data_IF_844886388875
#
_entry.id   IF_844886388875
#
_cell.length_a   1.000
_cell.length_b   1.000
_cell.length_c   1.000
_cell.angle_alpha   90.00
_cell.angle_beta   90.00
_cell.angle_gamma   90.00
#
_symmetry.space_group_name_H-M   'P 1'
#
loop_
_entity.id
_entity.type
_entity.pdbx_description
1 polymer ?
#
# COMPACT_ATOMS: atom_id res chain seq x y z
N UNK A 1 29.38 -4.60 2.23
CA UNK A 1 28.08 -5.54 2.24
C UNK A 1 27.62 -6.36 0.76
N UNK A 2 26.89 -7.40 0.82
CA UNK A 2 26.23 -7.94 -0.37
C UNK A 2 24.83 -7.23 -0.07
N UNK A 3 24.14 -7.08 -1.61
CA UNK A 3 22.54 -6.88 -1.96
C UNK A 3 22.04 -8.10 -0.99
N UNK A 4 20.42 -7.48 -0.75
CA UNK A 4 19.82 -9.31 -0.50
C UNK A 4 19.61 -10.12 -1.07
N UNK A 5 19.45 -11.41 -0.69
CA UNK A 5 19.42 -12.10 -1.71
C UNK A 5 17.90 -12.50 -2.20
N UNK A 6 17.66 -12.13 -3.32
CA UNK A 6 16.57 -12.06 -4.46
C UNK A 6 15.80 -13.44 -4.38
N UNK A 7 14.96 -13.37 -4.27
CA UNK A 7 13.85 -14.66 -4.60
C UNK A 7 12.94 -14.40 -5.76
N UNK A 8 12.48 -15.52 -6.94
CA UNK A 8 11.16 -15.27 -7.34
C UNK A 8 10.43 -16.12 -7.98
N UNK A 9 9.85 -16.45 -7.31
CA UNK A 9 8.71 -17.38 -7.46
C UNK A 9 7.57 -17.65 -8.09
N UNK A 10 7.32 -18.62 -9.07
CA UNK A 10 6.04 -18.09 -10.40
C UNK A 10 4.94 -19.26 -10.55
N UNK A 11 3.78 -19.50 -10.74
CA UNK A 11 3.04 -20.90 -10.25
C UNK A 11 2.81 -20.88 -11.92
N UNK A 12 3.14 -21.77 -12.41
CA UNK A 12 2.77 -22.44 -13.83
C UNK A 12 1.66 -23.38 -13.91
N UNK A 13 0.69 -23.37 -12.24
CA UNK A 13 -0.87 -24.17 -12.52
C UNK A 13 -1.86 -23.81 -12.60
N UNK A 14 -2.83 -24.37 -13.68
CA UNK A 14 -3.93 -23.29 -13.62
C UNK A 14 -5.10 -23.47 -12.42
N UNK A 15 -4.96 -23.71 -11.54
CA UNK A 15 -5.48 -23.32 -10.26
C UNK A 15 -5.70 -22.14 -9.46
N UNK A 16 -6.88 -21.08 -9.73
CA UNK A 16 -6.82 -20.11 -9.58
C UNK A 16 -6.56 -19.68 -7.37
N UNK A 17 -5.99 -20.70 -6.91
CA UNK A 17 -6.14 -21.08 -5.13
C UNK A 17 -4.76 -21.11 -4.55
N UNK A 18 -4.56 -20.05 -3.76
CA UNK A 18 -3.83 -19.36 -3.25
C UNK A 18 -3.56 -20.56 -1.99
N UNK A 19 -3.01 -21.90 -1.77
CA UNK A 19 -2.53 -22.88 -1.37
C UNK A 19 -1.56 -23.65 -1.48
N UNK A 20 -1.01 -23.97 -0.46
CA UNK A 20 0.21 -25.10 -0.21
C UNK A 20 0.14 -25.95 -1.21
N UNK A 21 0.28 -26.72 -2.22
CA UNK A 21 -0.18 -28.15 -2.54
C UNK A 21 0.08 -28.90 -1.91
N UNK A 22 -0.29 -30.04 -1.95
CA UNK A 22 -0.57 -31.41 -1.43
C UNK A 22 0.72 -32.23 -2.49
N UNK A 23 1.74 -32.73 -1.40
CA UNK A 23 3.05 -33.05 -1.75
C UNK A 23 3.38 -34.83 -1.14
N UNK A 24 2.60 -36.08 -1.79
CA UNK A 24 2.40 -37.09 -1.92
C UNK A 24 4.47 -37.35 -0.81
N UNK A 25 4.40 -38.02 0.24
CA UNK A 25 5.59 -38.71 0.89
C UNK A 25 6.17 -37.17 1.56
N UNK A 26 5.16 -36.25 1.65
CA UNK A 26 5.55 -35.01 2.45
C UNK A 26 5.05 -35.42 4.13
N UNK A 27 5.95 -34.98 4.89
CA UNK A 27 5.18 -34.78 6.11
C UNK A 27 5.28 -33.32 6.80
N UNK A 28 5.16 -32.73 5.76
CA UNK A 28 4.23 -31.30 6.25
C UNK A 28 3.18 -31.09 5.44
N UNK A 29 3.10 -31.37 4.37
CA UNK A 29 2.21 -31.02 3.00
C UNK A 29 1.73 -32.19 2.55
N UNK A 30 1.96 -33.81 2.77
CA UNK A 30 1.29 -34.98 2.50
C UNK A 30 0.05 -34.93 3.30
N UNK A 31 -0.44 -34.42 4.70
CA UNK A 31 -1.12 -34.47 5.33
C UNK A 31 -2.13 -34.08 4.44
N UNK A 32 -3.67 -34.64 4.81
CA UNK A 32 -5.31 -34.07 5.02
C UNK A 32 -5.24 -33.04 5.56
N UNK A 33 -5.87 -31.98 5.11
CA UNK A 33 -6.34 -30.88 5.35
C UNK A 33 -5.05 -30.12 5.64
N UNK A 34 -4.04 -30.16 5.22
CA UNK A 34 -2.60 -28.98 5.53
C UNK A 34 -2.60 -28.76 4.02
N UNK A 35 -2.50 -30.01 2.62
CA UNK A 35 -2.22 -29.39 1.31
C UNK A 35 -3.10 -29.65 1.08
N UNK A 36 -3.55 -28.71 -0.28
CA UNK A 36 -4.33 -28.50 -0.85
C UNK A 36 -4.06 -29.59 -2.55
N UNK A 37 -5.15 -30.11 -2.68
CA UNK A 37 -5.32 -31.28 -4.14
C UNK A 37 -5.45 -30.00 -4.65
N UNK A 38 -4.41 -30.27 -5.60
CA UNK A 38 -4.30 -29.47 -6.82
C UNK A 38 -3.74 -27.81 -6.90
N UNK A 39 -3.28 -27.74 -5.69
CA UNK A 39 -2.40 -26.15 -6.01
C UNK A 39 -1.38 -26.03 -6.74
N UNK A 40 -1.20 -24.67 -6.81
CA UNK A 40 -0.17 -23.79 -8.11
C UNK A 40 0.81 -25.04 -7.36
N UNK A 41 2.01 -25.28 -7.84
CA UNK A 41 3.32 -25.21 -7.67
C UNK A 41 3.65 -24.07 -7.84
N UNK A 42 4.52 -23.27 -7.34
CA UNK A 42 5.68 -22.44 -7.34
C UNK A 42 7.12 -23.02 -7.62
N UNK A 43 7.06 -22.18 -8.90
CA UNK A 43 8.55 -22.96 -9.19
C UNK A 43 9.66 -21.49 -8.93
N UNK A 44 11.07 -22.00 -8.54
CA UNK A 44 11.90 -20.77 -8.58
C UNK A 44 12.75 -20.36 -9.85
N UNK A 45 12.24 -18.92 -10.34
CA UNK A 45 13.09 -18.90 -11.53
C UNK A 45 14.02 -17.65 -11.52
N UNK A 46 14.83 -17.42 -10.03
CA UNK A 46 15.29 -16.62 -10.10
C UNK A 46 16.25 -16.38 -10.49
N UNK A 47 17.08 -17.53 -11.16
CA UNK A 47 18.64 -17.32 -11.72
C UNK A 47 18.26 -16.67 -13.12
N UNK A 48 17.17 -16.98 -13.98
CA UNK A 48 16.90 -15.73 -14.98
C UNK A 48 16.86 -14.45 -14.79
N UNK A 49 16.40 -14.08 -13.69
CA UNK A 49 16.33 -12.43 -13.74
C UNK A 49 16.69 -11.82 -13.40
N UNK A 50 16.89 -10.57 -14.52
CA UNK A 50 18.07 -9.08 -14.90
C UNK A 50 17.41 -8.33 -14.28
N UNK A 51 16.58 -7.96 -14.01
CA UNK A 51 15.85 -6.67 -13.33
C UNK A 51 14.38 -7.34 -12.70
N UNK A 52 14.29 -6.32 -11.77
CA UNK A 52 12.92 -6.77 -10.75
C UNK A 52 12.82 -4.89 -10.18
N UNK A 53 11.60 -4.51 -10.77
CA UNK A 53 11.01 -2.88 -10.71
C UNK A 53 9.79 -3.29 -9.57
N UNK A 54 9.59 -2.69 -8.52
CA UNK A 54 8.04 -2.85 -7.79
C UNK A 54 7.73 -1.76 -7.46
N UNK A 55 6.43 -1.21 -7.38
CA UNK A 55 5.67 -0.09 -6.56
C UNK A 55 4.70 -0.20 -6.31
N UNK A 56 4.67 -0.27 -4.89
CA UNK A 56 3.14 -0.72 -3.99
C UNK A 56 2.80 0.96 -3.11
N UNK A 57 1.41 1.15 -3.14
CA UNK A 57 0.82 2.35 -2.05
C UNK A 57 0.40 3.41 -3.23
N UNK A 58 0.61 4.27 -2.56
CA UNK A 58 -0.05 5.91 -3.17
C UNK A 58 1.16 7.10 -3.27
N UNK A 59 1.04 7.71 -4.32
CA UNK A 59 1.97 9.05 -4.62
C UNK A 59 1.86 10.08 -3.60
N UNK A 60 0.42 10.22 -3.49
CA UNK A 60 -0.12 11.72 -2.68
C UNK A 60 -0.87 11.22 -2.11
N UNK A 61 -0.84 12.11 -0.63
CA UNK A 61 -1.68 11.58 -0.04
C UNK A 61 -2.83 11.80 0.55
N UNK A 62 -3.72 12.55 -0.39
CA UNK A 62 -5.10 12.80 -0.83
C UNK A 62 -5.59 11.87 -1.69
N UNK A 63 -4.72 10.86 -2.23
CA UNK A 63 -5.57 9.75 -3.49
C UNK A 63 -5.30 8.30 -2.48
N UNK A 64 -6.19 7.83 -3.62
CA UNK A 64 -6.38 5.90 -2.82
C UNK A 64 -5.05 5.36 -3.26
N UNK A 65 -4.70 4.51 -2.35
CA UNK A 65 -4.20 3.30 -3.00
C UNK A 65 -4.02 2.53 -4.11
N UNK A 66 -3.41 2.48 -4.70
CA UNK A 66 -3.54 1.83 -6.04
C UNK A 66 -2.90 0.79 -6.24
N UNK A 67 -3.14 -0.07 -7.32
CA UNK A 67 -2.89 -1.75 -7.60
C UNK A 67 -1.42 -1.70 -6.95
N UNK A 68 -0.91 -2.64 -6.56
CA UNK A 68 0.95 -2.33 -6.35
C UNK A 68 1.23 -3.11 -7.77
N UNK A 69 2.05 -2.96 -8.68
CA UNK A 69 2.84 -3.22 -9.63
C UNK A 69 4.52 -3.60 -9.65
N UNK A 70 4.50 -4.70 -10.00
CA UNK A 70 5.57 -5.29 -10.36
C UNK A 70 6.03 -5.25 -11.77
N UNK A 71 7.69 -5.21 -12.43
CA UNK A 71 8.11 -5.67 -13.54
C UNK A 71 9.31 -6.83 -13.44
N UNK A 72 8.84 -7.56 -13.56
CA UNK A 72 10.42 -8.74 -13.98
C UNK A 72 10.56 -9.07 -15.00
N UNK A 73 11.78 -8.79 -15.14
CA UNK A 73 12.76 -8.88 -16.47
C UNK A 73 13.37 -10.18 -16.66
N UNK A 74 13.37 -11.45 -17.40
CA UNK A 74 14.23 -12.22 -17.66
C UNK A 74 14.86 -12.76 -18.69
N UNK A 75 16.18 -12.77 -18.65
CA UNK A 75 16.77 -13.47 -19.60
C UNK A 75 16.35 -14.85 -19.87
N UNK A 76 15.81 -14.68 -21.54
CA UNK A 76 14.98 -15.78 -21.80
C UNK A 76 15.33 -16.76 -23.24
N UNK A 77 17.27 -17.04 -23.30
CA UNK A 77 17.33 -17.53 -24.49
C UNK A 77 16.80 -18.56 -25.06
N UNK A 78 16.55 -19.49 -24.09
CA UNK A 78 15.49 -20.71 -24.54
C UNK A 78 14.34 -20.65 -24.67
N UNK A 79 13.16 -19.85 -24.79
CA UNK A 79 11.96 -19.25 -24.89
C UNK A 79 11.06 -20.52 -23.79
N UNK A 80 11.98 -20.28 -22.25
CA UNK A 80 10.90 -21.11 -21.40
C UNK A 80 9.56 -20.20 -21.30
N UNK A 81 9.74 -19.21 -20.57
CA UNK A 81 8.19 -18.18 -20.40
C UNK A 81 7.71 -17.85 -22.17
N UNK A 82 7.47 -18.70 -22.93
CA UNK A 82 6.77 -18.62 -24.27
C UNK A 82 5.76 -19.41 -24.74
N UNK A 83 4.63 -19.13 -24.66
CA UNK A 83 3.56 -19.89 -24.44
C UNK A 83 3.27 -20.37 -25.59
N UNK A 84 3.98 -20.57 -26.82
CA UNK A 84 4.44 -21.05 -28.28
C UNK A 84 5.05 -22.43 -28.43
N UNK A 85 6.15 -22.12 -27.30
CA UNK A 85 6.93 -23.29 -26.59
C UNK A 85 6.84 -24.88 -26.60
N UNK A 86 6.11 -25.11 -26.93
CA UNK A 86 5.72 -27.01 -26.41
C UNK A 86 6.95 -28.04 -26.27
N UNK A 87 8.28 -27.40 -25.93
CA UNK A 87 9.22 -27.95 -25.11
C UNK A 87 9.13 -27.36 -24.26
N UNK A 88 9.03 -26.33 -23.69
CA UNK A 88 9.29 -25.52 -22.52
C UNK A 88 8.69 -26.88 -21.40
N UNK A 89 9.20 -26.35 -20.62
CA UNK A 89 8.77 -26.91 -19.11
C UNK A 89 7.41 -26.60 -18.63
N UNK A 90 7.17 -25.38 -18.63
CA UNK A 90 6.16 -24.85 -18.39
C UNK A 90 4.82 -24.52 -19.40
N UNK A 91 5.42 -25.10 -20.45
CA UNK A 91 3.90 -25.39 -20.92
C UNK A 91 2.94 -26.43 -20.72
N UNK A 92 1.55 -25.80 -21.27
CA UNK A 92 1.04 -25.27 -21.19
C UNK A 92 0.36 -24.32 -20.47
N UNK A 93 1.19 -24.04 -19.52
CA UNK A 93 0.94 -23.05 -18.27
C UNK A 93 1.05 -21.29 -17.85
N UNK A 94 2.07 -21.27 -19.18
CA UNK A 94 2.37 -19.83 -19.38
C UNK A 94 1.25 -19.21 -19.43
N UNK A 95 1.14 -17.96 -18.77
CA UNK A 95 -0.08 -17.45 -19.40
C UNK A 95 -0.30 -16.49 -18.36
N UNK A 96 -1.47 -15.39 -18.64
CA UNK A 96 -1.93 -14.31 -17.49
C UNK A 96 -2.69 -15.06 -16.21
N UNK A 97 -2.51 -14.42 -15.11
CA UNK A 97 -3.26 -14.50 -14.21
C UNK A 97 -2.04 -16.01 -13.13
N UNK A 98 -0.92 -16.20 -13.51
CA UNK A 98 -0.13 -17.08 -13.00
C UNK A 98 0.56 -16.36 -11.60
N UNK A 99 0.06 -16.69 -10.70
CA UNK A 99 0.68 -16.17 -9.40
C UNK A 99 2.45 -15.61 -9.12
N UNK A 100 2.33 -15.16 -8.82
CA UNK A 100 3.78 -14.33 -8.07
C UNK A 100 4.21 -14.09 -7.03
N UNK A 101 5.37 -14.40 -6.72
CA UNK A 101 6.30 -14.11 -5.26
C UNK A 101 7.41 -13.52 -5.31
N UNK A 102 7.54 -11.92 -4.48
CA UNK A 102 9.17 -12.14 -4.64
C UNK A 102 9.61 -11.32 -3.63
N UNK A 103 10.45 -11.91 -3.25
CA UNK A 103 11.05 -12.05 -1.76
C UNK A 103 12.34 -11.62 -1.92
N UNK A 104 13.35 -10.49 -0.56
CA UNK A 104 14.62 -10.76 -0.37
C UNK A 104 14.31 -10.86 0.99
N UNK A 105 16.09 -11.61 1.06
CA UNK A 105 16.29 -12.81 2.13
C UNK A 105 15.20 -13.30 3.47
N UNK A 106 14.05 -13.50 1.95
CA UNK A 106 12.72 -14.67 2.57
C UNK A 106 11.66 -13.54 3.15
N UNK A 107 12.25 -12.41 3.16
CA UNK A 107 10.76 -11.90 3.54
C UNK A 107 10.02 -11.23 2.08
N UNK A 108 8.67 -11.19 2.22
CA UNK A 108 8.05 -11.33 1.19
C UNK A 108 8.22 -10.10 0.61
N UNK A 109 8.02 -9.04 -0.28
CA UNK A 109 9.01 -7.31 -0.71
C UNK A 109 6.89 -7.55 -1.91
N UNK A 110 6.71 -8.44 -2.36
CA UNK A 110 5.57 -8.56 -3.42
C UNK A 110 4.88 -9.87 -3.21
N UNK A 111 3.92 -9.96 -3.65
CA UNK A 111 2.69 -10.66 -3.76
C UNK A 111 1.74 -10.23 -4.92
N UNK A 112 1.61 -11.42 -5.66
CA UNK A 112 0.35 -10.46 -6.95
C UNK A 112 -0.06 -11.80 -8.03
N UNK A 113 -0.24 -11.30 -9.27
CA UNK A 113 -0.25 -12.32 -10.12
C UNK A 113 0.06 -11.65 -11.86
N UNK A 114 0.11 -12.28 -12.19
CA UNK A 114 1.22 -11.92 -13.91
C UNK A 114 -0.15 -11.26 -14.68
N UNK A 115 -0.32 -10.47 -15.26
CA UNK A 115 -0.80 -9.09 -16.30
C UNK A 115 -0.73 -9.62 -17.57
N UNK A 116 0.39 -10.00 -17.86
CA UNK A 116 1.07 -10.09 -18.94
C UNK A 116 2.40 -10.47 -19.51
N UNK A 117 2.73 -11.32 -20.40
CA UNK A 117 4.20 -11.84 -20.54
C UNK A 117 4.37 -10.96 -21.87
N UNK A 118 5.05 -9.96 -21.82
CA UNK A 118 6.05 -9.49 -22.87
C UNK A 118 7.15 -10.18 -23.64
N UNK A 119 7.08 -10.46 -24.96
CA UNK A 119 7.57 -11.45 -25.17
C UNK A 119 8.85 -10.91 -26.78
N UNK A 120 10.62 -10.84 -26.50
CA UNK A 120 11.21 -9.88 -27.14
C UNK A 120 11.81 -10.65 -27.70
N UNK A 121 11.76 -11.42 -29.18
CA UNK A 121 12.64 -12.26 -29.87
C UNK A 121 13.70 -11.30 -30.13
N UNK A 122 14.88 -11.28 -29.86
CA UNK A 122 16.09 -10.50 -30.25
C UNK A 122 16.58 -11.92 -31.76
N UNK A 123 17.39 -11.05 -32.27
CA UNK A 123 18.09 -11.27 -33.65
C UNK A 123 18.64 -12.39 -33.51
N UNK A 124 19.37 -12.92 -32.79
CA UNK A 124 19.99 -14.31 -32.26
C UNK A 124 18.91 -14.90 -31.21
N UNK A 125 19.55 -16.02 -31.08
CA UNK A 125 18.79 -17.38 -29.74
C UNK A 125 19.26 -16.93 -28.35
N UNK A 126 20.33 -15.76 -28.19
CA UNK A 126 21.12 -15.87 -27.05
C UNK A 126 20.34 -13.75 -26.78
N UNK A 127 19.23 -13.60 -27.31
CA UNK A 127 18.76 -12.03 -27.23
C UNK A 127 17.30 -12.33 -27.22
N UNK A 128 16.57 -13.48 -26.49
CA UNK A 128 15.50 -13.36 -26.35
C UNK A 128 15.37 -12.81 -24.90
N UNK A 129 14.37 -11.73 -24.46
CA UNK A 129 13.99 -11.45 -23.14
C UNK A 129 12.22 -11.89 -23.26
N UNK A 130 11.90 -11.67 -21.78
CA UNK A 130 10.60 -12.06 -21.46
C UNK A 130 10.46 -11.29 -20.19
N UNK A 131 10.03 -9.85 -20.23
CA UNK A 131 9.35 -8.86 -19.29
C UNK A 131 7.95 -9.14 -19.11
N UNK A 132 7.55 -9.53 -17.63
CA UNK A 132 6.75 -9.83 -17.19
C UNK A 132 5.78 -8.68 -16.06
N UNK A 133 4.70 -8.75 -16.84
CA UNK A 133 4.06 -7.42 -15.84
C UNK A 133 3.07 -7.68 -14.60
N UNK A 134 3.05 -7.61 -13.82
CA UNK A 134 2.08 -7.86 -12.59
C UNK A 134 1.69 -6.65 -11.75
N UNK A 135 0.76 -7.39 -11.34
CA UNK A 135 -0.38 -6.54 -10.40
C UNK A 135 -0.92 -7.46 -9.12
N UNK A 136 -0.58 -6.68 -7.98
CA UNK A 136 -1.86 -7.28 -6.64
C UNK A 136 -3.26 -7.55 -7.12
N UNK A 137 -3.97 -8.38 -5.43
CA UNK A 137 -4.73 -8.54 -5.79
C UNK A 137 -6.04 -7.40 -5.78
N UNK A 138 -5.57 -6.39 -6.19
CA UNK A 138 -6.50 -5.37 -6.47
C UNK A 138 -7.33 -4.93 -7.35
N UNK A 139 -6.27 -5.24 -8.98
CA UNK A 139 -6.86 -5.87 -10.02
C UNK A 139 -7.95 -6.85 -9.98
N UNK A 140 -8.20 -7.58 -9.28
CA UNK A 140 -9.00 -9.05 -9.04
C UNK A 140 -10.48 -8.03 -8.62
N UNK A 141 -10.88 -6.86 -8.22
CA UNK A 141 -11.60 -6.25 -7.65
C UNK A 141 -12.03 -4.86 -8.52
N UNK A 142 -10.89 -4.77 -9.27
CA UNK A 142 -11.16 -3.50 -10.50
C UNK A 142 -11.90 -4.00 -11.62
N UNK A 143 -12.00 -5.43 -11.52
CA UNK A 143 -12.29 -6.12 -12.62
C UNK A 143 -13.70 -6.67 -12.23
N UNK A 144 -14.28 -6.27 -11.09
CA UNK A 144 -15.93 -6.80 -10.62
C UNK A 144 -16.63 -5.66 -10.47
N UNK A 145 -17.93 -6.20 -10.28
CA UNK A 145 -18.88 -5.04 -10.51
C UNK A 145 -20.44 -5.89 -9.83
N UNK A 146 -20.84 -4.96 -9.12
CA UNK A 146 -21.89 -5.37 -7.87
C UNK A 146 -23.52 -6.05 -8.79
N UNK A 147 -24.26 -6.88 -8.39
CA UNK A 147 -25.13 -7.11 -8.35
C UNK A 147 -26.07 -5.90 -7.41
N UNK A 148 -26.64 -5.45 -7.77
CA UNK A 148 -27.86 -4.07 -7.20
C UNK A 148 -28.27 -4.93 -5.67
N UNK A 149 -27.69 -3.72 -5.06
CA UNK A 149 -27.38 -4.33 -3.44
C UNK A 149 -27.76 -3.25 -2.58
N UNK A 150 -28.33 -3.11 -1.55
CA UNK A 150 -28.73 -2.06 -0.26
C UNK A 150 -28.11 -2.60 0.95
N UNK A 151 -26.99 -2.04 1.40
CA UNK A 151 -26.66 -2.71 2.72
C UNK A 151 -27.18 -2.25 3.33
N UNK A 152 -27.25 -2.89 5.05
CA UNK A 152 -27.52 -2.47 6.33
C UNK A 152 -26.49 -1.28 6.68
N UNK A 153 -26.89 -0.41 7.38
CA UNK A 153 -25.98 0.50 8.18
C UNK A 153 -25.05 -0.01 8.92
N UNK A 154 -23.59 -0.32 8.89
CA UNK A 154 -22.69 -0.69 9.75
C UNK A 154 -21.37 0.01 9.75
N UNK A 155 -20.48 -0.40 10.64
CA UNK A 155 -18.56 0.26 10.93
C UNK A 155 -18.74 -0.17 9.35
N UNK A 156 -17.48 0.69 8.75
CA UNK A 156 -16.72 0.64 7.96
C UNK A 156 -16.20 -1.12 7.73
N UNK A 157 -15.39 -1.34 8.53
CA UNK A 157 -14.72 -2.64 8.22
C UNK A 157 -15.88 -3.66 8.28
N UNK A 158 -16.97 -3.82 8.57
CA UNK A 158 -17.80 -4.52 8.82
C UNK A 158 -18.25 -4.53 7.13
N UNK A 159 -18.54 -3.12 6.86
CA UNK A 159 -18.82 -2.96 4.91
C UNK A 159 -17.70 -3.84 4.56
N UNK A 160 -16.93 -3.62 4.40
CA UNK A 160 -15.52 -4.11 4.16
C UNK A 160 -16.06 -6.01 3.63
N UNK A 161 -16.26 -6.38 4.94
CA UNK A 161 -16.61 -8.14 4.71
C UNK A 161 -17.80 -8.28 4.12
N UNK A 162 -18.41 -7.44 4.02
CA UNK A 162 -19.57 -7.82 3.78
C UNK A 162 -19.31 -7.72 2.20
N UNK A 163 -18.87 -6.65 1.59
CA UNK A 163 -18.48 -6.74 -0.01
C UNK A 163 -17.60 -7.86 -0.10
N UNK A 164 -16.68 -8.63 0.27
CA UNK A 164 -16.03 -9.51 -0.09
C UNK A 164 -16.55 -10.55 0.40
N UNK A 165 -17.78 -10.65 1.01
CA UNK A 165 -18.24 -12.30 1.06
C UNK A 165 -19.50 -12.05 0.31
N UNK A 166 -20.12 -10.69 -0.58
CA UNK A 166 -21.14 -11.03 -2.14
C UNK A 166 -21.02 -12.52 -2.99
N UNK A 167 -21.89 -12.73 -3.32
CA UNK A 167 -21.69 -13.66 -4.28
C UNK A 167 -20.69 -13.72 -5.37
N UNK A 168 -20.88 -11.96 -6.14
CA UNK A 168 -20.53 -11.73 -7.41
C UNK A 168 -18.86 -11.23 -7.03
N UNK A 169 -18.26 -11.12 -5.57
CA UNK A 169 -16.74 -10.81 -5.31
C UNK A 169 -16.63 -11.92 -4.77
N UNK A 170 -16.79 -12.83 -3.98
CA UNK A 170 -16.77 -14.20 -3.20
C UNK A 170 -14.95 -14.20 -2.99
N UNK A 171 -14.53 -13.21 -2.27
CA UNK A 171 -12.87 -13.06 -2.44
C UNK A 171 -12.22 -14.21 -1.35
N UNK A 172 -12.20 -15.03 -1.77
CA UNK A 172 -11.03 -15.60 -0.77
C UNK A 172 -9.84 -16.23 -0.16
N UNK A 173 -8.90 -14.89 -0.53
CA UNK A 173 -7.33 -14.22 -0.07
C UNK A 173 -7.38 -13.67 1.33
N UNK A 174 -6.45 -13.92 1.52
CA UNK A 174 -6.18 -13.01 3.06
C UNK A 174 -6.29 -11.75 3.57
N UNK A 175 -6.84 -11.60 4.41
CA UNK A 175 -7.44 -10.40 4.75
C UNK A 175 -7.42 -10.37 6.35
N UNK A 176 -6.79 -9.22 6.70
CA UNK A 176 -6.50 -8.20 7.86
C UNK A 176 -7.48 -6.59 7.72
N UNK A 177 -8.93 -7.04 8.40
CA UNK A 177 -9.79 -5.82 8.26
C UNK A 177 -10.01 -5.29 9.66
N UNK A 178 -9.51 -4.23 9.97
CA UNK A 178 -10.19 -3.76 11.35
C UNK A 178 -11.37 -3.16 12.04
N UNK A 179 -12.30 -3.56 12.53
CA UNK A 179 -13.83 -3.04 12.68
C UNK A 179 -13.77 -1.33 11.90
N UNK A 180 -13.31 -0.48 12.09
CA UNK A 180 -13.53 0.79 11.57
C UNK A 180 -14.17 1.50 12.86
N UNK A 181 -13.84 2.82 12.50
CA UNK A 181 -14.68 3.84 13.39
C UNK A 181 -16.05 4.69 13.06
N UNK A 182 -16.62 4.60 12.02
CA UNK A 182 -17.26 5.22 11.17
C UNK A 182 -18.32 4.42 10.65
N UNK A 183 -19.73 4.85 11.26
CA UNK A 183 -21.08 3.95 10.72
C UNK A 183 -21.30 4.48 9.19
N UNK A 184 -21.49 2.92 8.35
CA UNK A 184 -21.42 3.64 6.95
C UNK A 184 -23.02 3.78 6.53
N UNK A 185 -24.00 4.44 6.23
CA UNK A 185 -25.23 4.54 5.65
C UNK A 185 -25.92 3.25 4.59
N UNK A 186 -27.01 2.99 4.71
CA UNK A 186 -27.73 1.98 4.06
C UNK A 186 -28.13 2.53 2.17
N UNK A 187 -27.00 2.87 1.85
CA UNK A 187 -26.98 3.49 0.51
C UNK A 187 -26.98 2.47 -0.83
N UNK A 188 -27.77 2.77 -1.86
CA UNK A 188 -28.04 2.09 -2.72
C UNK A 188 -27.08 2.10 -3.84
N UNK A 189 -26.26 0.34 -4.43
CA UNK A 189 -25.16 0.21 -5.07
C UNK A 189 -26.21 -0.24 -6.27
N UNK A 190 -25.89 0.72 -7.29
CA UNK A 190 -26.56 0.49 -8.67
C UNK A 190 -25.66 -1.06 -9.21
N UNK A 191 -26.71 -1.84 -9.90
CA UNK A 191 -25.87 -3.02 -10.96
C UNK A 191 -25.10 -2.29 -11.74
N UNK A 192 -23.90 -2.87 -11.53
CA UNK A 192 -22.80 -2.72 -12.57
C UNK A 192 -21.49 -1.72 -11.62
N UNK A 193 -21.81 -0.97 -10.77
CA UNK A 193 -21.32 -0.81 -10.03
C UNK A 193 -19.58 -1.17 -9.62
N UNK A 194 -18.36 -0.48 -9.26
CA UNK A 194 -17.43 -1.31 -9.72
C UNK A 194 -16.58 -1.43 -8.30
N UNK A 195 -16.48 -2.76 -7.62
CA UNK A 195 -16.32 -3.41 -6.36
C UNK A 195 -15.39 -2.41 -6.00
N UNK A 196 -13.90 -2.14 -6.63
CA UNK A 196 -12.95 -1.23 -6.02
C UNK A 196 -13.19 -0.42 -5.73
N UNK A 197 -13.46 0.78 -6.66
CA UNK A 197 -14.24 2.03 -6.32
C UNK A 197 -14.82 2.27 -4.87
N UNK A 198 -15.81 1.01 -4.69
CA UNK A 198 -16.62 1.04 -3.63
C UNK A 198 -15.88 0.79 -2.26
N UNK A 199 -15.24 0.10 -2.16
CA UNK A 199 -14.27 -0.24 -1.27
C UNK A 199 -13.48 0.97 -1.08
N UNK A 200 -12.81 1.52 -2.12
CA UNK A 200 -11.86 2.89 -1.86
C UNK A 200 -13.13 3.77 -1.21
N UNK A 201 -13.84 3.95 -1.76
CA UNK A 201 -14.93 4.91 -1.00
C UNK A 201 -15.69 4.42 0.22
N UNK A 202 -15.49 3.52 0.83
CA UNK A 202 -15.73 2.92 2.07
C UNK A 202 -14.09 3.39 3.07
N UNK A 203 -13.38 3.22 2.14
CA UNK A 203 -11.49 3.83 3.19
C UNK A 203 -11.66 5.72 3.15
N UNK A 204 -11.87 5.85 2.44
CA UNK A 204 -12.47 7.64 2.31
C UNK A 204 -13.43 7.97 3.21
N UNK A 205 -14.49 7.29 3.46
CA UNK A 205 -15.37 7.52 4.60
C UNK A 205 -14.50 7.24 5.83
N UNK A 206 -14.26 6.57 6.16
CA UNK A 206 -13.58 6.26 7.40
C UNK A 206 -12.18 7.23 7.84
N UNK A 207 -11.53 7.76 6.47
CA UNK A 207 -10.01 8.28 6.56
C UNK A 207 -9.31 7.22 6.79
N UNK A 208 -9.54 6.15 6.44
CA UNK A 208 -8.90 4.90 7.17
C UNK A 208 -7.79 4.34 5.50
N UNK A 209 -7.30 3.35 5.80
CA UNK A 209 -6.50 2.93 4.52
C UNK A 209 -6.30 1.49 4.09
N UNK A 210 -7.47 1.49 2.70
CA UNK A 210 -7.32 0.05 2.35
C UNK A 210 -6.04 0.24 1.17
N UNK A 211 -5.20 -1.71 1.66
CA UNK A 211 -4.35 -1.67 0.48
C UNK A 211 -4.24 -3.38 0.42
N UNK A 212 -3.09 -3.75 -0.57
CA UNK A 212 -2.88 -5.02 -0.47
C UNK A 212 -1.57 -5.20 0.12
N UNK A 213 -1.26 -5.78 0.97
CA UNK A 213 0.38 -5.94 2.32
C UNK A 213 1.44 -6.39 0.87
N UNK A 214 2.03 -6.83 1.38
CA UNK A 214 3.47 -6.96 0.50
C UNK A 214 3.27 -9.01 0.61
N UNK A 215 3.13 -9.28 1.72
CA UNK A 215 2.33 -10.97 1.48
C UNK A 215 0.85 -10.99 0.77
N UNK A 216 0.45 -10.13 -0.45
CA UNK A 216 -1.02 -10.19 -0.51
C UNK A 216 -2.12 -10.38 -0.02
N UNK A 217 -1.71 -9.53 1.34
CA UNK A 217 -3.11 -9.31 2.17
C UNK A 217 -4.12 -8.34 2.28
N UNK A 218 -4.82 -8.43 2.01
CA UNK A 218 -6.21 -7.10 1.61
C UNK A 218 -6.34 -6.88 3.39
N UNK A 219 -6.02 -5.63 3.34
CA UNK A 219 -5.61 -4.85 5.03
C UNK A 219 -6.18 -3.79 4.72
N UNK A 220 -7.23 -3.36 5.58
CA UNK A 220 -8.23 -2.19 6.24
C UNK A 220 -7.75 -1.75 7.65
N UNK A 221 -7.05 -0.62 7.69
CA UNK A 221 -6.80 -0.18 8.67
C UNK A 221 -7.54 1.09 9.08
N UNK A 222 -8.39 1.54 10.12
CA UNK A 222 -9.26 2.33 10.12
C UNK A 222 -8.12 3.97 10.68
N UNK A 223 -8.97 4.79 10.69
CA UNK A 223 -8.09 5.94 11.23
C UNK A 223 -7.59 5.79 12.51
N UNK A 224 -8.46 5.33 13.46
CA UNK A 224 -7.89 5.11 14.79
C UNK A 224 -6.93 4.14 15.28
N UNK A 225 -6.74 3.14 14.12
CA UNK A 225 -5.19 2.33 14.24
C UNK A 225 -4.35 2.74 13.91
N UNK A 226 -3.88 3.65 12.95
CA UNK A 226 -3.29 4.28 11.91
C UNK A 226 -2.64 5.72 12.71
N UNK A 227 -3.59 6.03 14.12
CA UNK A 227 -3.15 7.31 14.75
C UNK A 227 -2.17 6.55 15.95
N UNK A 228 -2.07 5.43 15.93
CA UNK A 228 -0.66 4.95 17.18
C UNK A 228 0.89 5.51 16.53
N UNK A 229 1.15 6.52 17.21
CA UNK A 229 2.27 6.96 17.00
C UNK A 229 3.71 6.27 16.93
N UNK A 230 4.25 5.42 17.15
CA UNK A 230 4.73 4.18 17.70
C UNK A 230 5.42 4.12 16.75
N UNK A 231 6.96 4.70 16.29
CA UNK A 231 7.89 4.42 14.87
C UNK A 231 7.94 2.75 15.24
N UNK A 232 7.98 1.76 13.98
CA UNK A 232 9.00 0.76 13.69
C UNK A 232 10.13 0.60 13.67
N UNK A 233 10.39 1.89 13.22
CA UNK A 233 11.96 1.72 12.60
C UNK A 233 12.54 3.36 12.63
N UNK A 234 13.76 3.79 12.81
CA UNK A 234 14.43 5.04 12.81
C UNK A 234 15.65 5.13 11.92
N UNK A 235 15.26 6.12 10.75
CA UNK A 235 15.70 6.60 9.43
C UNK A 235 16.77 7.92 10.13
N UNK A 236 17.72 7.94 10.18
CA UNK A 236 18.87 8.94 10.12
C UNK A 236 19.99 9.13 10.49
N UNK A 237 20.47 10.60 9.77
CA UNK A 237 21.88 10.84 9.27
C UNK A 237 22.69 11.15 10.76
N UNK A 238 22.63 11.06 11.39
CA UNK A 238 23.48 11.80 12.40
C UNK A 238 24.44 10.02 13.27
N UNK A 239 23.92 9.55 12.66
CA UNK A 239 25.00 8.44 13.12
C UNK A 239 24.14 6.95 13.65
N UNK A 240 22.88 7.51 14.45
CA UNK A 240 21.98 6.69 15.21
C UNK A 240 20.68 6.22 14.19
N UNK A 241 19.92 4.95 14.40
CA UNK A 241 19.26 4.41 13.56
C UNK A 241 19.83 4.12 12.38
N UNK A 242 18.85 3.42 11.11
CA UNK A 242 19.42 3.26 9.60
C UNK A 242 19.69 4.74 8.82
N UNK A 243 20.88 4.18 8.15
CA UNK A 243 21.24 5.48 6.87
C UNK A 243 20.59 5.24 5.71
N UNK A 244 20.00 6.45 5.39
CA UNK A 244 19.39 6.99 4.21
C UNK A 244 19.99 7.33 3.10
N UNK A 245 20.34 6.94 1.97
CA UNK A 245 21.32 8.52 0.69
C UNK A 245 20.53 9.37 0.58
N UNK A 246 19.12 9.27 0.35
CA UNK A 246 18.65 10.64 -0.23
C UNK A 246 17.46 11.16 0.80
N UNK A 247 17.10 12.15 0.86
CA UNK A 247 15.49 12.32 1.86
C UNK A 247 14.97 13.84 0.64
N UNK A 248 13.97 13.62 0.48
CA UNK A 248 13.20 14.81 -0.42
C UNK A 248 12.24 15.47 0.76
N UNK A 249 12.22 16.72 0.17
CA UNK A 249 11.15 17.06 1.50
C UNK A 249 10.25 18.17 0.53
N UNK A 250 9.05 18.64 0.70
CA UNK A 250 8.35 19.38 0.49
C UNK A 250 7.50 20.56 1.33
N UNK A 251 7.65 22.31 0.60
CA UNK A 251 6.98 23.06 1.28
C UNK A 251 6.22 23.80 0.46
N UNK A 252 5.29 23.54 0.25
CA UNK A 252 4.22 24.08 -1.09
C UNK A 252 2.79 24.19 -1.08
N UNK A 253 1.92 24.31 -1.56
CA UNK A 253 0.44 24.73 -1.63
C UNK A 253 -0.42 23.51 -1.76
N UNK A 254 0.57 22.27 -2.43
CA UNK A 254 -0.32 21.23 -3.04
C UNK A 254 -0.99 20.47 -2.47
N UNK A 255 -0.51 20.42 -1.15
CA UNK A 255 -1.46 19.66 0.23
C UNK A 255 -2.20 21.10 1.37
N UNK A 256 -2.38 22.36 0.41
CA UNK A 256 -3.62 23.38 1.23
C UNK A 256 -4.57 23.57 0.98
N UNK A 257 -5.53 23.08 1.87
CA UNK A 257 -6.92 23.38 1.80
C UNK A 257 -7.55 24.11 2.62
N UNK A 258 -7.96 25.57 2.45
CA UNK A 258 -8.48 26.37 3.35
C UNK A 258 -9.68 25.79 3.63
N UNK A 259 -10.64 25.20 2.80
CA UNK A 259 -12.04 25.38 2.32
C UNK A 259 -12.33 23.80 1.85
N UNK A 260 -13.37 23.15 2.56
CA UNK A 260 -13.27 22.25 2.69
C UNK A 260 -14.73 21.67 2.59
N UNK A 261 -15.40 20.67 1.46
CA UNK A 261 -16.70 20.67 1.49
C UNK A 261 -16.68 19.00 1.23
N UNK A 262 -18.10 18.13 1.91
CA UNK A 262 -17.88 16.77 2.28
C UNK A 262 -19.31 16.55 2.16
N UNK A 263 -20.01 15.57 1.80
CA UNK A 263 -21.11 15.06 1.72
C UNK A 263 -21.37 13.75 1.37
N UNK A 264 -22.40 13.16 1.50
CA UNK A 264 -23.17 11.98 1.76
C UNK A 264 -24.09 12.03 0.72
N UNK A 265 -24.57 10.61 0.00
CA UNK A 265 -25.95 10.57 -0.70
C UNK A 265 -26.59 11.42 -0.75
N UNK A 266 -27.12 11.18 0.59
CA UNK A 266 -28.72 11.79 1.11
C UNK A 266 -28.26 12.79 1.73
N UNK A 267 -26.99 13.38 1.95
CA UNK A 267 -26.69 14.57 2.94
C UNK A 267 -26.98 16.03 2.03
N UNK A 268 -26.59 17.01 2.90
CA UNK A 268 -26.26 17.89 2.36
C UNK A 268 -25.09 18.09 2.47
N UNK A 269 -24.55 19.34 1.38
CA UNK A 269 -22.95 19.69 1.27
C UNK A 269 -22.90 20.27 2.75
N UNK A 270 -21.54 19.79 3.85
CA UNK A 270 -20.84 20.27 4.76
C UNK A 270 -19.92 21.38 4.40
N UNK A 271 -19.51 22.24 5.14
CA UNK A 271 -18.41 23.52 4.44
C UNK A 271 -17.62 23.54 5.99
N UNK A 272 -16.54 22.92 5.66
CA UNK A 272 -15.47 23.96 7.04
C UNK A 272 -14.21 24.66 5.90
N UNK A 273 -14.01 25.82 6.89
CA UNK A 273 -13.09 26.95 6.07
C UNK A 273 -12.38 27.45 7.07
N UNK A 274 -11.61 28.11 6.82
CA UNK A 274 -10.26 28.85 8.05
C UNK A 274 -10.34 30.12 7.20
N UNK A 275 -10.85 31.52 7.97
CA UNK A 275 -10.66 32.36 7.57
C UNK A 275 -9.66 33.55 7.26
N UNK A 276 -8.69 33.00 8.66
CA UNK A 276 -6.98 33.58 8.23
C UNK A 276 -6.25 32.76 7.50
N UNK A 277 -6.44 31.43 7.12
CA UNK A 277 -5.63 30.68 5.89
C UNK A 277 -6.20 31.38 4.62
N UNK A 278 -7.31 31.76 4.43
CA UNK A 278 -8.42 32.30 3.15
C UNK A 278 -7.67 33.81 2.94
N UNK A 279 -7.70 34.27 4.21
CA UNK A 279 -7.13 35.75 4.32
C UNK A 279 -5.61 35.99 3.35
N UNK A 280 -4.79 34.83 3.98
CA UNK A 280 -3.31 34.60 3.67
C UNK A 280 -2.99 34.22 2.51
N UNK A 281 -3.92 33.16 2.44
CA UNK A 281 -3.15 31.79 0.79
C UNK A 281 -4.41 31.86 -0.21
N UNK A 282 -5.80 32.76 -0.01
CA UNK A 282 -6.60 32.61 -0.67
C UNK A 282 -7.28 31.19 -0.74
N UNK A 283 -8.76 31.23 -1.16
CA UNK A 283 -9.38 30.11 -0.72
C UNK A 283 -8.86 28.69 -1.95
N UNK A 284 -8.33 27.47 -1.30
CA UNK A 284 -7.84 26.89 -1.67
C UNK A 284 -9.03 25.37 -1.40
N UNK A 285 -9.64 24.76 -2.36
CA UNK A 285 -10.51 24.05 -2.34
C UNK A 285 -10.59 22.72 -2.27
N UNK A 286 -11.18 22.39 -1.58
CA UNK A 286 -11.18 20.71 -1.37
C UNK A 286 -12.62 19.56 -1.17
N UNK A 287 -12.78 19.11 -2.24
CA UNK A 287 -14.54 17.77 -2.02
C UNK A 287 -14.19 16.60 -2.13
N UNK A 288 -14.71 15.97 -1.10
CA UNK A 288 -15.03 14.81 -1.16
C UNK A 288 -17.01 14.56 -1.07
N UNK A 289 -17.70 14.27 -1.94
CA UNK A 289 -18.97 14.65 -2.31
C UNK A 289 -19.50 13.15 -1.81
N UNK A 290 -18.97 11.75 -2.25
CA UNK A 290 -19.01 10.39 -2.17
C UNK A 290 -19.02 9.58 -1.48
N UNK A 291 -19.25 10.87 -0.01
CA UNK A 291 -19.06 9.68 1.46
C UNK A 291 -20.13 8.86 1.56
N UNK A 292 -19.93 7.47 2.83
CA UNK A 292 -20.90 6.66 2.90
C UNK A 292 -21.52 6.85 4.09
N UNK A 293 -21.07 7.89 4.81
CA UNK A 293 -21.32 7.69 6.44
C UNK A 293 -22.69 7.95 6.21
N UNK A 294 -23.16 7.66 7.55
CA UNK A 294 -24.37 7.69 7.79
C UNK A 294 -25.48 9.01 8.64
N UNK A 295 -24.42 9.59 8.70
CA UNK A 295 -25.27 10.92 9.55
C UNK A 295 -24.05 12.04 9.02
N UNK A 296 -25.08 13.53 8.60
CA UNK A 296 -24.72 14.88 8.78
C UNK A 296 -23.48 15.28 9.81
N UNK A 297 -23.35 14.79 10.65
CA UNK A 297 -22.38 15.18 11.83
C UNK A 297 -21.11 14.22 11.46
N UNK A 298 -21.25 13.59 11.03
CA UNK A 298 -19.89 12.16 10.97
C UNK A 298 -19.35 13.09 9.38
N UNK A 299 -20.22 13.02 8.47
CA UNK A 299 -19.36 14.03 7.43
C UNK A 299 -18.96 15.68 7.98
N UNK A 300 -19.88 16.27 8.27
CA UNK A 300 -19.26 17.50 8.82
C UNK A 300 -18.00 17.00 9.69
N UNK A 301 -17.40 16.39 10.49
CA UNK A 301 -16.84 15.92 11.17
C UNK A 301 -15.51 15.47 10.55
N UNK A 302 -15.60 15.35 9.40
CA UNK A 302 -14.70 14.66 8.33
C UNK A 302 -14.39 16.00 7.99
N UNK A 303 -14.93 16.95 7.54
CA UNK A 303 -14.67 17.97 6.93
C UNK A 303 -13.62 18.99 7.86
N UNK A 304 -14.14 19.30 9.24
CA UNK A 304 -13.48 19.44 10.25
C UNK A 304 -12.04 19.39 10.56
N UNK A 305 -11.80 17.44 10.10
CA UNK A 305 -10.71 17.19 10.17
C UNK A 305 -9.73 17.44 9.29
N UNK A 306 -9.66 17.17 8.13
CA UNK A 306 -9.21 17.66 6.90
C UNK A 306 -8.67 19.54 6.91
N UNK A 307 -9.61 20.39 7.60
CA UNK A 307 -9.49 21.30 7.23
C UNK A 307 -8.29 21.71 8.20
N UNK A 308 -8.60 21.12 9.72
CA UNK A 308 -7.25 21.11 10.24
C UNK A 308 -5.89 20.25 10.33
N UNK A 309 -5.94 19.34 9.40
CA UNK A 309 -5.11 19.01 8.72
C UNK A 309 -3.94 19.68 7.63
N UNK A 310 -4.65 20.48 6.80
CA UNK A 310 -3.98 21.34 5.44
C UNK A 310 -4.62 22.72 5.31
N UNK A 311 -5.08 23.13 6.42
CA UNK A 311 -5.12 24.88 6.33
C UNK A 311 -4.44 25.38 5.92
N UNK A 312 -2.94 25.11 6.65
CA UNK A 312 -1.54 26.02 6.77
C UNK A 312 -0.11 24.81 5.91
N UNK A 313 0.69 25.36 5.26
CA UNK A 313 1.44 25.21 4.48
C UNK A 313 2.62 24.22 5.69
N UNK A 314 2.75 22.97 5.39
CA UNK A 314 4.09 22.56 6.43
C UNK A 314 5.15 22.13 5.39
N UNK A 315 6.46 22.20 6.32
CA UNK A 315 7.01 21.31 6.20
C UNK A 315 7.27 19.90 6.13
N UNK A 316 7.21 19.32 5.12
CA UNK A 316 7.01 17.50 4.90
C UNK A 316 7.99 17.17 4.06
N UNK A 317 8.64 15.94 5.01
CA UNK A 317 9.56 14.86 4.53
C UNK A 317 8.50 13.80 3.85
N UNK A 318 9.10 14.15 2.62
CA UNK A 318 7.75 13.39 1.51
C UNK A 318 8.84 11.67 1.34
N UNK A 319 9.88 11.57 1.32
CA UNK A 319 10.63 10.09 0.80
C UNK A 319 11.85 9.79 1.32
N UNK A 320 12.23 9.11 1.55
CA UNK A 320 14.00 8.54 1.60
C UNK A 320 13.97 7.34 0.55
N UNK A 321 15.24 7.68 -0.01
CA UNK A 321 15.94 6.45 -0.91
C UNK A 321 16.96 5.60 0.20
N UNK A 322 17.26 4.49 0.20
CA UNK A 322 18.08 4.01 0.42
C UNK A 322 19.16 2.78 -0.50
N UNK A 323 20.30 2.18 -0.34
CA UNK A 323 21.10 1.12 -0.99
C UNK A 323 21.15 0.00 -0.08
N UNK A 324 20.14 -0.76 0.12
CA UNK A 324 20.41 -1.99 0.98
C UNK A 324 21.95 -2.83 0.96
N UNK A 325 22.48 -2.77 -0.15
CA UNK A 325 23.70 -3.20 0.23
C UNK A 325 25.28 -2.63 1.09
N UNK A 326 24.64 -1.39 0.65
CA UNK A 326 25.21 -0.57 2.15
C UNK A 326 24.78 -0.60 3.76
N UNK A 327 24.31 -1.38 4.13
CA UNK A 327 23.35 -1.63 5.33
C UNK A 327 23.81 -3.12 5.60
N UNK A 328 24.06 -3.36 7.11
CA UNK A 328 23.98 -4.50 7.52
C UNK A 328 22.88 -5.18 7.16
N UNK A 329 23.09 -6.76 7.42
CA UNK A 329 22.20 -7.54 7.07
C UNK A 329 20.95 -7.39 8.06
N UNK A 330 21.15 -7.05 9.40
CA UNK A 330 19.97 -6.86 10.40
C UNK A 330 18.97 -5.33 9.92
N UNK A 331 19.73 -3.97 9.29
CA UNK A 331 18.94 -3.15 8.74
C UNK A 331 18.74 -3.39 7.72
N UNK A 332 19.08 -4.03 6.51
CA UNK A 332 18.36 -4.61 5.60
C UNK A 332 16.62 -5.30 5.75
N UNK A 333 17.18 -6.31 6.54
CA UNK A 333 15.60 -7.13 6.92
C UNK A 333 14.77 -6.63 7.85
N UNK A 334 15.00 -5.17 8.07
CA UNK A 334 14.48 -4.21 8.95
C UNK A 334 13.71 -3.18 7.66
N UNK A 335 14.76 -2.80 6.86
CA UNK A 335 13.80 -1.96 5.89
C UNK A 335 13.08 -2.82 4.65
N UNK A 336 13.59 -3.77 4.77
CA UNK A 336 12.31 -4.98 4.17
C UNK A 336 11.00 -5.26 4.39
N UNK A 337 10.80 -5.79 6.09
CA UNK A 337 9.84 -5.40 6.88
C UNK A 337 9.13 -4.36 6.83
N UNK A 338 9.26 -3.38 6.45
CA UNK A 338 8.50 -1.82 6.25
C UNK A 338 7.32 -2.20 5.07
N UNK A 339 6.40 -2.23 5.68
CA UNK A 339 4.96 -2.21 4.41
C UNK A 339 3.79 -0.77 4.57
N UNK A 340 2.68 -0.60 3.78
CA UNK A 340 2.43 0.49 4.04
C UNK A 340 1.21 0.61 5.22
N UNK A 341 1.48 1.91 5.57
CA UNK A 341 0.85 2.38 6.51
C UNK A 341 1.68 2.39 8.06
N UNK A 342 2.87 1.75 8.00
CA UNK A 342 4.05 1.41 8.89
C UNK A 342 4.58 2.79 9.18
N UNK A 343 4.58 2.97 10.58
CA UNK A 343 4.67 4.32 10.71
C UNK A 343 6.58 4.32 11.24
N UNK A 344 6.96 5.39 10.66
CA UNK A 344 8.84 5.52 10.89
C UNK A 344 8.89 6.69 11.42
N UNK A 345 9.98 6.81 11.83
CA UNK A 345 10.92 8.07 12.46
C UNK A 345 11.99 8.52 11.65
N UNK A 346 11.93 9.66 10.99
CA UNK A 346 12.59 10.03 10.13
C UNK A 346 13.79 11.62 10.56
N UNK A 347 14.87 11.43 10.63
CA UNK A 347 15.77 12.32 11.27
C UNK A 347 16.63 13.14 10.29
N UNK A 348 16.90 14.37 10.13
CA UNK A 348 17.49 15.33 9.48
C UNK A 348 18.73 16.10 10.42
N UNK A 349 20.06 16.27 10.18
CA UNK A 349 21.07 17.09 10.73
C UNK A 349 20.92 18.08 9.45
N UNK A 350 21.69 19.69 10.07
CA UNK A 350 21.58 20.75 9.28
C UNK A 350 23.07 21.06 9.90
N UNK A 351 23.90 21.33 8.61
CA UNK A 351 25.36 21.43 9.27
C UNK A 351 24.85 23.07 9.76
N UNK A 352 24.06 24.01 9.29
CA UNK A 352 23.82 25.34 9.55
C UNK A 352 22.11 25.74 9.98
N UNK A 353 22.37 26.61 10.68
CA UNK A 353 21.00 27.28 10.96
C UNK A 353 19.97 26.60 12.19
N UNK A 354 19.05 27.01 12.73
CA UNK A 354 17.87 26.62 13.78
C UNK A 354 16.42 26.09 13.23
N UNK A 355 16.12 24.60 13.31
CA UNK A 355 16.97 23.91 14.12
C UNK A 355 17.95 23.11 13.22
N UNK A 356 19.29 23.28 14.46
CA UNK A 356 20.09 22.08 14.06
C UNK A 356 19.60 20.63 13.30
N UNK A 357 18.49 20.06 14.05
CA UNK A 357 18.23 18.82 13.85
C UNK A 357 16.37 18.66 13.54
N UNK A 358 16.11 18.22 12.97
CA UNK A 358 14.79 17.96 12.64
C UNK A 358 14.41 16.53 12.33
N UNK A 359 13.22 15.74 13.19
CA UNK A 359 12.51 14.29 13.39
C UNK A 359 11.16 14.41 13.29
N UNK A 360 10.91 14.16 11.98
CA UNK A 360 9.26 13.70 11.73
C UNK A 360 8.81 12.76 11.92
N UNK A 361 7.89 11.83 12.41
CA UNK A 361 7.21 10.75 12.60
C UNK A 361 6.44 10.80 11.41
N UNK A 362 6.49 9.71 10.60
CA UNK A 362 5.86 9.99 9.34
C UNK A 362 5.24 7.98 9.27
N UNK A 363 4.14 8.27 8.34
CA UNK A 363 3.54 7.03 7.95
C UNK A 363 3.82 6.95 6.42
N UNK A 364 4.33 5.29 6.20
CA UNK A 364 4.45 4.82 5.11
C UNK A 364 3.43 5.04 3.74
N UNK A 365 3.56 5.66 3.06
CA UNK A 365 2.31 5.68 2.29
C UNK A 365 2.79 4.99 0.61
N UNK A 366 3.92 4.71 0.69
CA UNK A 366 4.39 3.92 -0.85
C UNK A 366 5.73 3.40 -0.68
N UNK A 367 5.84 2.12 -1.00
CA UNK A 367 7.01 1.81 -1.37
C UNK A 367 7.53 1.17 -2.77
N UNK A 368 8.72 1.64 -2.95
CA UNK A 368 9.39 0.80 -4.49
C UNK A 368 10.84 0.23 -4.29
N UNK A 369 10.84 -0.33 -5.22
CA UNK A 369 11.91 -1.45 -5.19
C UNK A 369 12.66 -1.36 -6.59
N UNK A 370 13.81 -1.13 -7.01
CA UNK A 370 14.50 -0.91 -7.72
C UNK A 370 15.68 -2.74 -7.60
N UNK A 371 15.77 -3.61 -8.06
CA UNK A 371 16.66 -4.13 -8.23
C UNK A 371 17.36 -5.04 -9.67
N UNK A 372 18.97 -4.94 -9.76
CA UNK A 372 19.69 -5.47 -10.13
C UNK A 372 20.77 -6.47 -9.96
N UNK A 373 21.71 -7.11 -10.49
CA UNK A 373 22.34 -8.04 -9.96
C UNK A 373 23.50 -7.09 -9.46
N UNK A 374 23.97 -7.12 -7.95
CA UNK A 374 23.94 -6.99 -6.88
C UNK A 374 23.94 -5.33 -6.33
N UNK A 375 22.54 -4.78 -6.63
CA UNK A 375 22.03 -3.88 -6.39
C UNK A 375 20.81 -3.45 -6.08
N UNK A 376 20.20 -3.28 -4.89
CA UNK A 376 19.18 -3.23 -4.22
C UNK A 376 18.58 -1.92 -3.52
N UNK A 377 17.91 -1.21 -4.75
CA UNK A 377 17.45 0.05 -3.92
C UNK A 377 16.11 0.30 -3.48
N UNK A 378 15.80 0.46 -1.89
CA UNK A 378 14.27 1.00 -2.10
C UNK A 378 13.98 2.27 -1.52
N UNK A 379 12.56 2.66 -1.89
CA UNK A 379 12.30 3.91 -1.46
C UNK A 379 11.19 3.98 -0.97
N UNK A 380 11.26 4.78 0.02
CA UNK A 380 9.87 5.01 0.84
C UNK A 380 9.10 6.53 0.39
N UNK A 381 7.86 6.39 0.18
CA UNK A 381 7.08 7.68 0.38
C UNK A 381 6.09 7.69 1.34
N UNK A 382 5.83 9.23 1.95
CA UNK A 382 5.43 9.06 3.30
C UNK A 382 4.40 10.52 2.84
N UNK A 383 3.54 9.74 4.10
CA UNK A 383 3.00 10.67 4.85
C UNK A 383 3.24 11.83 6.33
N UNK A 384 2.73 12.75 6.34
CA UNK A 384 2.62 13.54 7.73
C UNK A 384 2.20 12.68 8.97
N UNK A 385 2.01 12.09 9.85
CA UNK A 385 1.23 11.21 10.79
C UNK A 385 0.16 12.46 11.54
N UNK A 386 -0.96 12.79 11.83
CA UNK A 386 -1.92 14.30 12.28
C UNK A 386 -0.84 15.23 12.95
N UNK A 387 -0.90 16.26 11.93
CA UNK A 387 -0.03 17.41 12.64
C UNK A 387 -0.90 18.00 14.07
N UNK A 388 -1.47 17.36 14.57
CA UNK A 388 -2.13 18.09 16.11
C UNK A 388 -1.27 17.68 16.92
N UNK A 389 -0.52 17.91 17.60
CA UNK A 389 0.14 17.68 18.98
C UNK A 389 -1.10 17.56 20.19
N UNK A 390 -1.36 16.35 19.93
CA UNK A 390 -2.42 16.16 21.19
C UNK A 390 -2.22 15.95 22.79
N UNK A 391 -2.81 16.60 23.33
CA UNK A 391 -2.32 16.65 24.62
C UNK A 391 -1.57 15.30 25.70
N UNK A 392 -0.51 14.75 25.55
CA UNK A 392 -0.21 13.82 26.24
C UNK A 392 0.11 13.76 27.44
N UNK A 393 -0.16 13.22 28.70
CA UNK A 393 -0.03 13.57 30.25
C UNK A 393 1.41 13.12 30.90
N UNK A 394 1.84 13.81 31.36
CA UNK A 394 3.25 14.41 31.84
C UNK A 394 4.23 14.18 30.98
N UNK A 395 4.19 14.66 29.41
CA UNK A 395 4.91 15.01 28.60
C UNK A 395 5.13 16.26 28.26
N UNK A 396 6.49 16.84 28.49
CA UNK A 396 6.96 18.52 28.03
C UNK A 396 7.31 18.20 26.39
N UNK A 397 6.91 19.04 25.48
CA UNK A 397 6.34 19.78 25.72
C UNK A 397 4.38 19.59 25.85
N UNK A 398 4.16 18.37 25.15
CA UNK A 398 2.86 18.27 25.01
C UNK A 398 2.09 17.90 25.88
N UNK A 399 2.63 18.19 27.38
CA UNK A 399 1.59 17.96 28.49
C UNK A 399 0.99 19.34 29.04
N UNK A 400 0.99 20.45 28.04
CA UNK A 400 0.78 21.84 28.24
C UNK A 400 -0.84 22.46 27.92
N UNK A 401 -2.25 22.76 29.08
CA UNK A 401 -3.41 22.55 28.35
C UNK A 401 -3.79 23.52 27.00
N UNK A 402 -2.90 25.02 27.30
CA UNK A 402 -3.17 26.15 26.70
C UNK A 402 -2.57 25.75 25.32
N UNK A 403 -1.38 24.59 25.25
CA UNK A 403 -0.45 24.18 23.65
C UNK A 403 -0.74 23.24 22.99
N UNK A 404 -1.55 21.89 23.88
CA UNK A 404 -2.16 21.07 22.96
C UNK A 404 -3.69 20.64 23.32
N UNK A 405 -4.22 20.09 21.85
CA UNK A 405 -5.73 19.84 21.90
C UNK A 405 -5.99 18.65 22.95
N UNK A 406 -7.01 18.19 23.35
CA UNK A 406 -7.16 17.06 23.86
C UNK A 406 -7.96 16.03 22.71
N UNK A 407 -7.90 14.85 22.64
CA UNK A 407 -8.19 13.86 21.76
C UNK A 407 -9.78 13.75 22.27
N UNK A 408 -10.83 14.19 21.56
CA UNK A 408 -12.04 13.47 21.67
C UNK A 408 -12.31 12.41 20.71
#
# INVERSE_FOLDING_TARGET
MSAPTLQILVGFEQTANFGTPFQLNSGTFGLLNTGTLGGTQLVDVTSMGESVTITRGRNRETEQFNAGTATVVFDDPTRIFDPLNDASPFYPFVGPRNPIIISANGIPIYTGVVTDWDLDYGFTTSGNVTSVQCSDGFTVFANQSFDEWTPTAQSSGVRVNAVLARPEVNYQGARAISTGSSTLGAYLIPAGGNVLQYLQNVGASEQGYLFMSSAGTLTFRSRADALNPLPVLDFNDNGTGIRYQSLTNAYGDELLFNYVQTQSPAGAVQIASDAFSIARYQSQNYSKLDLLNSTTAEVAGLGQYLLGRYKNPQVRFTGIGTQLAALSQADQDACLGIDLTDIVAVGKTFDTGNPSHLTQTLITSGVSHDISPGSHVIRFTFESTDGNAYLTLNADPLGKLDTNLLAF
#
